data_IF_745643662324
#
_entry.id   IF_745643662324
#
_cell.length_a   1.000
_cell.length_b   1.000
_cell.length_c   1.000
_cell.angle_alpha   90.00
_cell.angle_beta   90.00
_cell.angle_gamma   90.00
#
_symmetry.space_group_name_H-M   'P 1'
#
loop_
_entity.id
_entity.type
_entity.pdbx_description
1 polymer ?
#
# COMPACT_ATOMS: atom_id res chain seq x y z
N UNK A 1 25.06 18.69 -36.89
CA UNK A 1 23.75 18.32 -36.58
C UNK A 1 22.49 17.96 -36.82
N UNK A 2 21.98 16.65 -36.32
CA UNK A 2 20.96 15.99 -36.79
C UNK A 2 20.42 15.56 -35.78
N UNK A 3 18.46 15.73 -35.81
CA UNK A 3 17.87 15.77 -34.46
C UNK A 3 17.71 14.36 -34.13
N UNK A 4 18.12 13.71 -33.16
CA UNK A 4 17.62 12.46 -32.68
C UNK A 4 15.96 12.37 -32.80
N UNK A 5 15.20 11.66 -32.91
CA UNK A 5 14.07 11.35 -33.01
C UNK A 5 13.77 10.77 -32.08
N UNK A 6 13.28 10.83 -30.93
CA UNK A 6 12.34 9.52 -30.03
C UNK A 6 11.61 8.53 -30.61
N UNK A 7 12.03 7.17 -29.88
CA UNK A 7 11.16 6.54 -31.00
C UNK A 7 9.46 6.58 -30.03
N UNK A 8 8.46 6.42 -30.47
CA UNK A 8 7.39 6.05 -30.24
C UNK A 8 7.48 4.47 -29.60
N UNK A 9 7.30 4.70 -28.20
CA UNK A 9 7.00 4.03 -27.44
C UNK A 9 6.19 3.14 -27.82
N UNK A 10 6.29 1.38 -27.90
CA UNK A 10 5.09 0.41 -29.00
C UNK A 10 4.86 0.23 -27.42
N UNK A 11 3.67 0.26 -26.99
CA UNK A 11 2.92 -0.73 -26.49
C UNK A 11 2.13 -1.72 -26.24
N UNK A 12 2.35 -2.78 -25.79
CA UNK A 12 1.61 -4.13 -26.06
C UNK A 12 0.33 -4.43 -24.54
N UNK A 13 -0.77 -4.44 -25.51
CA UNK A 13 -2.00 -4.99 -24.63
C UNK A 13 -1.44 -6.51 -24.09
N UNK A 14 -1.24 -6.36 -23.00
CA UNK A 14 -1.18 -7.90 -22.57
C UNK A 14 -2.24 -8.30 -21.60
N UNK A 15 -2.56 -9.69 -21.63
CA UNK A 15 -4.17 -10.12 -20.88
C UNK A 15 -3.59 -11.34 -20.10
N UNK A 16 -3.00 -11.03 -18.49
CA UNK A 16 -2.91 -12.02 -18.00
C UNK A 16 -3.95 -12.49 -16.98
N UNK A 17 -4.48 -13.73 -17.04
CA UNK A 17 -5.49 -14.35 -16.29
C UNK A 17 -7.02 -13.58 -16.04
N UNK A 18 -7.20 -12.70 -17.51
CA UNK A 18 -8.56 -11.80 -17.67
C UNK A 18 -7.91 -10.57 -16.90
N UNK A 19 -6.68 -10.08 -16.80
CA UNK A 19 -6.70 -8.79 -16.42
C UNK A 19 -5.77 -8.03 -17.61
N UNK A 20 -6.10 -6.91 -18.25
CA UNK A 20 -5.73 -6.27 -19.28
C UNK A 20 -5.21 -5.10 -18.46
N UNK A 21 -3.82 -5.16 -19.65
CA UNK A 21 -2.64 -3.66 -19.21
C UNK A 21 -1.83 -3.96 -20.09
N UNK A 22 -1.23 -2.77 -20.43
CA UNK A 22 -0.10 -2.16 -20.87
C UNK A 22 1.16 -1.98 -20.74
N UNK A 23 1.84 -2.90 -21.77
CA UNK A 23 2.96 -2.74 -20.81
C UNK A 23 4.26 -2.03 -22.18
N UNK A 24 5.41 -1.72 -21.64
CA UNK A 24 6.24 -0.88 -23.11
C UNK A 24 7.03 -2.09 -23.35
N UNK A 25 7.11 -2.43 -24.72
CA UNK A 25 7.71 -3.16 -25.99
C UNK A 25 9.02 -2.76 -25.28
N UNK A 26 9.62 -3.41 -24.55
CA UNK A 26 11.27 -3.86 -24.38
C UNK A 26 11.89 -4.05 -25.87
N UNK A 27 12.65 -3.60 -26.30
CA UNK A 27 13.77 -4.29 -27.03
C UNK A 27 14.50 -5.40 -26.33
N UNK A 28 14.08 -6.59 -26.72
CA UNK A 28 14.33 -8.31 -25.79
C UNK A 28 15.77 -8.06 -26.62
N UNK A 29 16.81 -8.11 -25.25
CA UNK A 29 18.44 -8.67 -26.05
C UNK A 29 18.52 -9.93 -26.59
N UNK A 30 18.95 -9.82 -27.58
CA UNK A 30 19.47 -11.03 -28.83
C UNK A 30 19.82 -12.15 -28.32
N UNK A 31 18.93 -12.73 -27.68
CA UNK A 31 19.47 -14.24 -26.93
C UNK A 31 18.03 -14.77 -26.40
N UNK A 32 17.27 -14.79 -27.23
CA UNK A 32 16.08 -15.84 -27.21
C UNK A 32 15.83 -16.14 -28.85
N UNK A 33 16.41 -17.08 -29.34
CA UNK A 33 15.53 -17.34 -30.38
C UNK A 33 14.19 -18.62 -29.96
N UNK A 34 13.48 -18.15 -31.02
CA UNK A 34 12.25 -19.67 -31.61
C UNK A 34 11.92 -20.12 -30.54
N UNK A 35 10.66 -19.93 -30.77
CA UNK A 35 9.33 -21.22 -30.90
C UNK A 35 8.10 -20.39 -31.11
N UNK A 36 8.25 -19.58 -32.39
CA UNK A 36 6.72 -19.11 -32.87
C UNK A 36 6.39 -20.04 -34.11
N UNK A 37 5.45 -20.97 -33.78
CA UNK A 37 4.79 -22.13 -34.51
C UNK A 37 3.47 -21.54 -34.42
N UNK A 38 3.48 -21.53 -35.48
CA UNK A 38 2.09 -20.43 -36.26
C UNK A 38 1.11 -21.58 -36.09
N UNK A 39 0.14 -21.20 -35.50
CA UNK A 39 -1.54 -21.61 -35.33
C UNK A 39 -2.15 -20.80 -35.84
N UNK A 40 -3.08 -21.21 -36.68
CA UNK A 40 -4.40 -21.05 -37.45
C UNK A 40 -5.05 -19.75 -36.78
N UNK A 41 -5.28 -18.49 -37.25
CA UNK A 41 -6.26 -17.64 -36.55
C UNK A 41 -7.77 -18.28 -36.92
N UNK A 42 -8.39 -19.13 -36.02
CA UNK A 42 -9.43 -18.80 -35.77
C UNK A 42 -9.88 -18.20 -34.61
N UNK A 43 -10.07 -16.88 -34.54
CA UNK A 43 -10.38 -16.25 -33.40
C UNK A 43 -11.57 -17.23 -32.51
N UNK A 44 -11.25 -17.85 -31.60
CA UNK A 44 -12.48 -18.53 -30.78
C UNK A 44 -14.13 -17.51 -30.00
N UNK A 45 -14.78 -17.59 -30.38
CA UNK A 45 -15.83 -16.83 -29.56
C UNK A 45 -15.62 -16.31 -28.42
N UNK A 46 -15.85 -15.37 -28.22
CA UNK A 46 -15.77 -14.91 -26.60
C UNK A 46 -15.92 -15.88 -25.83
N UNK A 47 -15.61 -16.26 -24.70
CA UNK A 47 -15.91 -17.06 -23.59
C UNK A 47 -17.07 -16.54 -23.14
N UNK A 48 -18.10 -17.15 -22.72
CA UNK A 48 -19.55 -17.04 -22.28
C UNK A 48 -19.48 -16.69 -20.70
N UNK A 49 -20.20 -15.43 -20.32
CA UNK A 49 -19.58 -14.76 -18.43
C UNK A 49 -19.41 -15.87 -17.61
N UNK A 50 -20.43 -16.70 -17.89
CA UNK A 50 -20.24 -18.07 -17.22
C UNK A 50 -19.23 -18.81 -16.80
N UNK A 51 -18.36 -18.65 -18.06
CA UNK A 51 -17.04 -19.58 -18.02
C UNK A 51 -15.90 -18.71 -17.80
N UNK A 52 -15.93 -16.80 -18.12
CA UNK A 52 -15.12 -16.37 -17.43
C UNK A 52 -15.36 -15.61 -15.44
N UNK A 53 -16.06 -16.08 -15.33
CA UNK A 53 -17.03 -16.13 -13.52
C UNK A 53 -16.89 -17.39 -13.37
N UNK A 54 -16.45 -18.07 -13.54
CA UNK A 54 -16.00 -19.82 -13.35
C UNK A 54 -14.14 -19.26 -13.25
N UNK A 55 -13.26 -18.91 -14.10
CA UNK A 55 -12.45 -18.78 -14.16
C UNK A 55 -11.68 -17.70 -13.04
N UNK A 56 -12.19 -16.44 -12.64
CA UNK A 56 -12.19 -15.65 -12.22
C UNK A 56 -12.22 -16.08 -10.89
N UNK A 57 -13.62 -16.88 -10.05
CA UNK A 57 -13.58 -17.32 -9.11
C UNK A 57 -12.31 -18.43 -8.60
N UNK A 58 -11.90 -19.17 -10.08
CA UNK A 58 -10.62 -20.38 -9.48
C UNK A 58 -9.65 -19.59 -9.18
N UNK A 59 -9.59 -18.48 -10.01
CA UNK A 59 -7.96 -17.75 -9.63
C UNK A 59 -7.86 -16.95 -8.02
N UNK A 60 -9.50 -16.72 -7.72
CA UNK A 60 -9.31 -15.87 -6.33
C UNK A 60 -9.15 -16.77 -5.21
N UNK A 61 -9.54 -18.18 -5.45
CA UNK A 61 -9.01 -19.32 -4.45
C UNK A 61 -8.08 -20.06 -4.55
N UNK A 62 -6.98 -19.91 -5.53
CA UNK A 62 -5.69 -20.36 -5.52
C UNK A 62 -5.12 -19.26 -5.36
N UNK A 63 -5.21 -17.65 -5.17
CA UNK A 63 -4.48 -16.79 -4.29
C UNK A 63 -5.03 -16.67 -3.04
N UNK A 64 -6.11 -17.01 -2.30
CA UNK A 64 -6.46 -17.44 -1.01
C UNK A 64 -5.64 -18.45 -0.46
N UNK A 65 -5.54 -19.60 -1.32
CA UNK A 65 -4.55 -20.59 -0.73
C UNK A 65 -3.75 -20.30 -0.60
N UNK A 66 -2.84 -19.25 -1.46
CA UNK A 66 -1.22 -18.85 -1.27
C UNK A 66 -0.77 -17.87 -0.54
N UNK A 67 -1.59 -17.06 -0.25
CA UNK A 67 -1.97 -15.99 0.98
C UNK A 67 -2.00 -16.93 2.39
N UNK A 68 -2.64 -18.19 2.47
CA UNK A 68 -3.07 -18.82 3.38
C UNK A 68 -1.46 -19.88 3.70
N UNK A 69 -0.92 -19.75 2.88
CA UNK A 69 0.15 -20.51 2.75
C UNK A 69 1.45 -20.02 3.34
N UNK A 70 1.42 -18.73 2.68
CA UNK A 70 2.34 -17.43 3.32
C UNK A 70 2.13 -16.80 4.67
N UNK A 71 0.88 -16.50 5.04
CA UNK A 71 1.04 -16.63 6.11
C UNK A 71 1.18 -18.18 7.18
N UNK A 72 1.16 -19.11 7.12
CA UNK A 72 1.68 -19.94 8.20
C UNK A 72 2.86 -19.92 8.35
N UNK A 73 3.35 -19.94 6.53
CA UNK A 73 5.19 -19.44 7.21
C UNK A 73 5.41 -18.61 7.56
N UNK A 74 4.83 -17.25 7.59
CA UNK A 74 5.61 -15.93 8.93
C UNK A 74 5.18 -16.16 9.70
N UNK A 75 4.20 -17.29 10.17
CA UNK A 75 3.78 -17.88 11.96
C UNK A 75 4.78 -18.70 12.24
N UNK A 76 5.32 -19.72 11.46
CA UNK A 76 6.15 -20.77 11.63
C UNK A 76 7.78 -20.03 12.01
N UNK A 77 8.16 -18.88 11.24
CA UNK A 77 9.33 -17.91 11.10
C UNK A 77 9.25 -17.21 12.19
N UNK A 78 7.74 -16.05 12.63
CA UNK A 78 7.94 -15.55 13.84
C UNK A 78 7.60 -16.22 15.17
N UNK A 79 7.25 -17.89 15.20
CA UNK A 79 7.60 -18.40 16.49
C UNK A 79 8.94 -19.13 16.56
N UNK A 80 9.58 -19.37 15.68
CA UNK A 80 11.23 -19.68 15.90
C UNK A 80 12.08 -18.75 16.35
N UNK A 81 11.60 -17.21 15.73
CA UNK A 81 12.51 -15.92 16.38
C UNK A 81 12.25 -15.54 17.83
N UNK A 82 10.71 -16.33 18.29
CA UNK A 82 10.27 -15.89 19.57
C UNK A 82 10.64 -16.90 20.53
N UNK A 83 10.92 -18.66 19.61
CA UNK A 83 11.78 -19.72 20.44
C UNK A 83 12.05 -19.49 21.71
N UNK A 84 12.07 -19.78 22.98
CA UNK A 84 13.05 -19.76 24.45
C UNK A 84 14.41 -20.14 23.55
N UNK A 85 15.46 -19.61 23.69
CA UNK A 85 16.95 -19.54 23.50
C UNK A 85 17.48 -20.92 24.64
N UNK A 86 18.13 -22.11 24.20
CA UNK A 86 18.17 -23.26 25.53
C UNK A 86 18.90 -22.14 26.70
N UNK A 87 18.27 -22.98 27.54
CA UNK A 87 19.08 -22.33 29.14
C UNK A 87 19.90 -22.98 28.94
N UNK A 88 21.12 -21.78 29.57
CA UNK A 88 22.63 -22.10 29.17
C UNK A 88 23.27 -22.88 30.48
N UNK A 89 24.09 -24.10 30.20
CA UNK A 89 24.71 -25.63 30.97
C UNK A 89 24.55 -24.75 32.39
N UNK A 90 23.87 -25.34 33.03
CA UNK A 90 24.09 -25.04 34.81
C UNK A 90 25.54 -25.03 35.21
N UNK A 91 25.93 -23.66 35.98
CA UNK A 91 27.13 -23.64 36.53
C UNK A 91 27.84 -24.63 37.39
N UNK A 92 28.41 -25.37 36.97
CA UNK A 92 29.04 -26.21 37.53
C UNK A 92 29.90 -25.77 38.99
N UNK A 93 28.62 -26.26 40.24
CA UNK A 93 29.24 -25.80 41.34
C UNK A 93 30.20 -25.82 41.73
N UNK A 94 31.67 -24.33 41.71
CA UNK A 94 32.70 -24.59 42.49
C UNK A 94 32.60 -23.78 43.48
N UNK A 95 33.21 -23.95 44.74
CA UNK A 95 33.01 -23.19 46.63
C UNK A 95 33.34 -22.02 46.35
N UNK A 96 32.59 -20.94 46.72
CA UNK A 96 32.75 -19.58 47.80
C UNK A 96 33.91 -19.30 48.14
N UNK A 97 34.91 -18.13 47.59
CA UNK A 97 35.22 -17.09 48.61
C UNK A 97 34.64 -15.76 48.49
N UNK A 98 34.21 -15.19 49.81
CA UNK A 98 33.76 -14.39 50.96
C UNK A 98 33.16 -13.28 49.93
N UNK A 99 31.93 -12.77 50.63
CA UNK A 99 31.04 -11.29 50.07
C UNK A 99 31.16 -10.26 50.59
N UNK A 100 31.97 -9.48 50.23
CA UNK A 100 32.51 -8.08 50.40
C UNK A 100 32.60 -7.25 49.17
N UNK A 101 33.15 -7.61 48.24
CA UNK A 101 33.72 -6.62 47.18
C UNK A 101 32.52 -6.04 45.59
N UNK A 102 31.53 -7.55 45.85
CA UNK A 102 31.17 -7.10 44.75
C UNK A 102 29.61 -6.30 44.64
N UNK A 103 29.51 -6.06 45.81
CA UNK A 103 27.82 -5.06 46.04
C UNK A 103 27.87 -3.33 45.53
N UNK A 104 29.18 -3.50 45.54
CA UNK A 104 29.72 -1.50 44.59
C UNK A 104 29.79 -1.91 43.44
N UNK A 105 30.03 -2.64 43.12
CA UNK A 105 29.97 -3.32 40.75
C UNK A 105 29.18 -3.39 40.56
N UNK A 106 27.85 -4.56 41.20
CA UNK A 106 26.53 -4.57 40.94
C UNK A 106 25.87 -3.29 40.53
N UNK A 107 26.00 -2.51 41.82
CA UNK A 107 24.99 -1.00 41.67
C UNK A 107 25.31 -0.37 40.46
N UNK A 108 26.81 -0.25 40.01
CA UNK A 108 27.30 0.72 39.20
C UNK A 108 26.86 -0.30 37.64
N UNK A 109 26.64 -1.20 37.33
CA UNK A 109 25.84 -1.39 36.54
C UNK A 109 24.54 -1.66 36.20
N UNK A 110 23.75 -1.52 37.38
CA UNK A 110 22.66 -1.34 37.58
C UNK A 110 22.00 0.47 37.31
N UNK A 111 22.53 1.15 37.58
CA UNK A 111 22.81 2.46 37.08
C UNK A 111 22.93 2.98 35.80
N UNK A 112 24.36 2.41 35.01
CA UNK A 112 24.56 2.13 33.63
C UNK A 112 23.13 1.86 32.58
N UNK A 113 22.42 1.11 32.88
CA UNK A 113 21.37 0.69 32.36
C UNK A 113 20.36 1.55 32.54
N UNK A 114 20.12 2.13 33.72
CA UNK A 114 18.94 2.85 34.05
C UNK A 114 19.20 4.16 32.83
N UNK A 115 20.68 4.53 32.88
CA UNK A 115 20.78 6.03 32.30
C UNK A 115 20.60 5.41 30.99
N UNK A 116 21.21 4.38 30.11
CA UNK A 116 20.92 3.92 29.16
C UNK A 116 19.37 4.08 28.42
N UNK A 117 18.22 3.19 29.03
CA UNK A 117 16.87 3.43 29.12
C UNK A 117 16.22 4.97 29.03
N UNK A 118 16.85 5.47 29.56
CA UNK A 118 16.36 6.97 30.10
C UNK A 118 16.78 7.39 28.06
N UNK A 119 18.06 7.34 27.94
CA UNK A 119 18.41 7.99 27.01
C UNK A 119 17.43 7.30 25.67
N UNK A 120 17.25 5.98 25.95
CA UNK A 120 16.25 5.28 25.00
C UNK A 120 15.19 6.27 24.76
N UNK A 121 14.47 6.21 25.93
CA UNK A 121 13.06 6.76 26.15
C UNK A 121 12.83 8.12 25.63
N UNK A 122 14.12 9.01 25.88
CA UNK A 122 14.01 10.35 25.18
C UNK A 122 14.40 10.36 23.66
N UNK A 123 14.82 9.47 23.01
CA UNK A 123 15.01 9.47 22.02
C UNK A 123 13.78 9.12 21.07
N UNK A 124 13.16 8.37 21.58
CA UNK A 124 11.91 7.66 21.81
C UNK A 124 10.55 8.93 21.02
N UNK A 125 10.49 9.31 22.24
CA UNK A 125 10.00 10.50 22.55
C UNK A 125 10.13 11.53 21.44
N UNK A 126 11.56 12.11 21.44
CA UNK A 126 12.03 13.00 20.32
C UNK A 126 11.45 12.42 18.61
N UNK A 127 11.13 11.15 18.20
CA UNK A 127 11.05 10.65 17.22
C UNK A 127 9.11 10.58 16.99
N UNK A 128 8.74 10.20 18.28
CA UNK A 128 6.97 10.43 18.55
C UNK A 128 6.31 11.39 18.17
N UNK A 129 7.43 12.57 18.61
CA UNK A 129 6.63 14.01 18.04
C UNK A 129 7.34 14.29 16.72
N UNK A 130 8.32 13.81 16.20
CA UNK A 130 8.73 14.44 14.92
C UNK A 130 7.26 13.68 14.17
N UNK A 131 7.10 12.24 13.96
CA UNK A 131 6.29 11.32 13.50
C UNK A 131 4.91 12.03 13.83
N UNK A 132 4.48 12.72 14.78
CA UNK A 132 3.03 13.56 15.01
C UNK A 132 2.92 15.03 14.61
N UNK A 133 4.04 15.62 13.74
CA UNK A 133 4.39 16.59 13.54
C UNK A 133 4.20 16.25 11.59
N UNK A 134 5.10 15.39 11.25
CA UNK A 134 4.82 15.02 10.13
C UNK A 134 2.79 14.63 9.73
N UNK A 135 2.30 13.81 10.61
CA UNK A 135 1.14 13.55 10.32
C UNK A 135 -0.21 14.82 10.78
N UNK A 136 0.42 15.81 11.19
CA UNK A 136 -0.27 17.07 10.90
C UNK A 136 -0.12 17.96 9.84
N UNK A 137 1.25 17.50 9.34
CA UNK A 137 1.57 18.43 8.31
C UNK A 137 0.51 17.48 6.69
N UNK A 138 0.92 16.35 7.06
CA UNK A 138 -0.37 15.63 6.06
C UNK A 138 -1.38 15.65 5.80
N UNK A 139 -1.57 15.84 6.97
CA UNK A 139 -3.33 15.93 6.98
C UNK A 139 -3.52 17.68 6.80
N UNK A 140 -3.02 18.56 7.28
CA UNK A 140 -2.66 20.02 6.34
C UNK A 140 -3.49 19.92 5.11
N UNK A 141 -1.90 19.18 4.30
CA UNK A 141 -1.66 18.64 2.98
C UNK A 141 -3.12 18.71 2.45
N UNK A 142 -3.64 17.67 3.21
CA UNK A 142 -5.15 16.60 2.77
C UNK A 142 -6.09 17.47 2.60
N UNK A 143 -6.17 18.30 3.70
CA UNK A 143 -7.01 19.00 3.73
C UNK A 143 -7.39 20.23 2.81
N UNK A 144 -6.78 20.96 2.79
CA UNK A 144 -6.30 22.05 1.67
C UNK A 144 -6.87 21.47 0.27
N UNK A 145 -6.10 20.09 -0.33
CA UNK A 145 -6.18 19.68 -1.35
C UNK A 145 -7.79 19.15 -1.52
N UNK A 146 -8.41 18.46 -0.63
CA UNK A 146 -10.03 18.23 -0.27
C UNK A 146 -10.78 19.43 -0.73
N UNK A 147 -10.38 20.50 -0.08
CA UNK A 147 -11.02 22.07 -0.12
C UNK A 147 -11.03 22.39 -1.80
N UNK A 148 -9.76 22.23 -2.04
CA UNK A 148 -9.63 22.72 -3.86
C UNK A 148 -10.47 21.82 -4.46
N UNK A 149 -11.01 20.35 -4.86
CA UNK A 149 -11.42 19.65 -5.08
C UNK A 149 -13.06 19.87 -5.72
N UNK A 150 -13.33 20.48 -3.94
CA UNK A 150 -14.56 20.53 -3.44
C UNK A 150 -15.24 22.06 -4.11
N UNK A 151 -14.42 23.10 -4.36
CA UNK A 151 -14.37 24.13 -4.79
C UNK A 151 -14.54 23.92 -6.29
N UNK A 152 -13.63 23.66 -6.83
CA UNK A 152 -13.37 23.04 -8.55
C UNK A 152 -14.89 22.33 -8.75
N UNK A 153 -15.44 21.08 -8.16
CA UNK A 153 -16.49 20.59 -8.31
C UNK A 153 -17.62 21.60 -8.31
N UNK A 154 -17.75 22.51 -7.05
CA UNK A 154 -18.85 22.98 -7.11
C UNK A 154 -19.20 24.75 -8.18
N UNK A 155 -17.74 24.68 -9.08
CA UNK A 155 -17.56 25.55 -10.08
C UNK A 155 -17.82 25.51 -11.30
N UNK A 156 -18.33 23.92 -11.83
CA UNK A 156 -18.63 22.87 -12.99
C UNK A 156 -20.33 23.51 -13.01
N UNK A 157 -20.50 23.68 -14.10
CA UNK A 157 -22.14 24.35 -14.71
C UNK A 157 -22.79 22.95 -14.63
N UNK A 158 -22.62 22.00 -15.02
CA UNK A 158 -23.08 20.58 -15.05
C UNK A 158 -23.80 20.58 -14.29
N UNK A 159 -23.59 21.11 -12.65
CA UNK A 159 -24.55 20.45 -11.50
C UNK A 159 -25.31 21.61 -11.03
N UNK A 160 -26.02 22.69 -11.45
CA UNK A 160 -26.95 23.47 -10.95
C UNK A 160 -25.89 24.40 -9.63
N UNK A 161 -26.90 24.90 -9.05
CA UNK A 161 -26.27 25.37 -7.46
C UNK A 161 -25.69 23.86 -6.34
N UNK A 162 -24.42 23.26 -6.47
CA UNK A 162 -23.66 22.69 -5.99
C UNK A 162 -24.27 22.57 -4.37
N UNK A 163 -24.40 23.81 -3.64
CA UNK A 163 -25.09 22.80 -2.11
C UNK A 163 -26.49 22.78 -2.03
N UNK A 164 -27.61 23.17 -3.40
CA UNK A 164 -28.91 23.02 -3.17
C UNK A 164 -28.91 21.66 -3.67
N UNK A 165 -28.26 21.19 -4.46
CA UNK A 165 -27.91 19.36 -4.98
C UNK A 165 -27.09 18.46 -3.26
N UNK A 166 -26.17 18.97 -2.55
CA UNK A 166 -25.67 18.12 -1.32
C UNK A 166 -26.70 18.65 -0.26
N UNK A 167 -27.67 19.23 -0.49
CA UNK A 167 -28.46 19.28 0.84
C UNK A 167 -29.73 18.39 0.22
N UNK A 168 -29.70 18.34 -1.34
CA UNK A 168 -30.83 17.63 -1.33
C UNK A 168 -30.96 16.10 -1.35
N UNK A 169 -29.44 15.79 -1.37
CA UNK A 169 -29.13 14.34 -1.35
C UNK A 169 -29.15 14.05 0.36
N UNK A 170 -28.04 14.91 1.09
CA UNK A 170 -28.66 14.76 2.48
C UNK A 170 -29.78 14.78 2.84
N UNK A 171 -30.84 15.09 2.52
CA UNK A 171 -31.87 14.95 2.41
C UNK A 171 -32.80 13.56 2.62
N UNK A 172 -32.25 12.70 1.24
CA UNK A 172 -32.97 11.55 1.36
C UNK A 172 -32.77 10.66 2.33
N UNK A 173 -32.36 10.48 3.56
CA UNK A 173 -32.54 10.46 4.07
C UNK A 173 -33.28 9.38 5.53
N UNK A 174 -34.62 10.27 4.87
CA UNK A 174 -36.03 10.41 5.70
C UNK A 174 -37.30 10.24 4.22
N UNK A 175 -37.49 8.62 4.67
CA UNK A 175 -38.84 8.56 3.50
C UNK A 175 -39.01 6.76 3.76
N UNK A 176 -40.23 6.82 4.18
CA UNK A 176 -40.49 5.26 4.80
C UNK A 176 -41.12 4.36 3.72
N UNK A 177 -41.15 2.57 4.37
CA UNK A 177 -41.59 1.68 2.96
C UNK A 177 -42.11 2.15 2.14
N UNK A 178 -42.02 1.87 0.73
CA UNK A 178 -43.12 0.95 -0.22
C UNK A 178 -42.58 1.17 -1.86
N UNK A 179 -42.08 -0.01 -2.01
CA UNK A 179 -41.75 0.05 -3.76
C UNK A 179 -40.30 -1.00 -3.76
N UNK A 180 -40.05 -2.07 -3.93
CA UNK A 180 -39.21 -2.83 -4.39
C UNK A 180 -38.63 -2.43 -5.58
N UNK A 181 -37.71 -1.77 -6.08
CA UNK A 181 -37.13 -1.13 -6.69
C UNK A 181 -35.16 -1.73 -6.67
N UNK A 182 -34.85 -2.67 -6.96
CA UNK A 182 -33.46 -3.43 -6.74
C UNK A 182 -32.53 -2.33 -7.08
N UNK A 183 -31.44 -1.92 -6.04
CA UNK A 183 -30.75 -0.84 -5.96
C UNK A 183 -29.91 -0.76 -6.71
N UNK A 184 -29.44 -2.12 -7.37
CA UNK A 184 -28.64 -2.16 -8.67
C UNK A 184 -28.78 -1.49 -9.42
N UNK A 185 -30.35 -1.64 -9.81
CA UNK A 185 -30.81 -1.27 -11.85
C UNK A 185 -30.81 0.85 -11.42
N UNK A 186 -30.97 0.79 -10.34
CA UNK A 186 -30.15 2.57 -10.30
C UNK A 186 -29.37 3.21 -10.42
N UNK A 187 -28.17 2.67 -10.02
CA UNK A 187 -26.82 2.85 -9.97
C UNK A 187 -26.82 2.47 -11.49
N UNK A 188 -26.97 1.31 -12.62
CA UNK A 188 -26.84 1.23 -13.84
C UNK A 188 -27.43 2.25 -14.43
N UNK A 189 -28.56 2.98 -14.23
CA UNK A 189 -28.97 3.72 -15.16
C UNK A 189 -27.94 5.16 -14.93
N UNK A 190 -27.31 5.13 -13.94
CA UNK A 190 -26.70 6.48 -13.56
C UNK A 190 -25.24 6.56 -14.69
N UNK A 191 -24.78 5.55 -14.59
CA UNK A 191 -23.62 5.12 -15.29
C UNK A 191 -23.42 4.83 -16.54
N UNK A 192 -24.26 5.59 -17.30
CA UNK A 192 -24.55 5.60 -18.96
C UNK A 192 -23.90 6.77 -20.01
N UNK A 193 -23.00 7.43 -19.17
CA UNK A 193 -22.34 8.68 -19.45
C UNK A 193 -20.88 8.60 -19.71
N UNK A 194 -20.18 8.06 -20.70
CA UNK A 194 -18.44 7.55 -21.08
C UNK A 194 -18.19 9.39 -20.81
N UNK A 195 -17.38 9.53 -19.69
CA UNK A 195 -15.93 10.05 -19.72
C UNK A 195 -15.15 9.92 -18.76
N UNK A 196 -13.75 10.00 -19.31
CA UNK A 196 -12.58 9.12 -17.80
C UNK A 196 -11.89 10.21 -17.79
N UNK A 197 -12.27 11.28 -16.25
CA UNK A 197 -10.65 12.01 -16.36
C UNK A 197 -9.83 11.31 -16.31
N UNK A 198 -8.73 11.45 -16.99
CA UNK A 198 -7.02 10.76 -16.96
C UNK A 198 -7.02 11.38 -15.67
N UNK A 199 -6.87 10.67 -14.75
CA UNK A 199 -6.15 10.91 -13.26
C UNK A 199 -4.85 11.44 -13.51
N UNK A 200 -4.34 12.79 -13.11
CA UNK A 200 -3.14 13.13 -13.16
C UNK A 200 -1.86 12.83 -12.19
N UNK A 201 -0.98 11.97 -13.20
CA UNK A 201 0.23 11.36 -13.02
C UNK A 201 1.06 12.10 -12.39
N UNK A 202 0.68 13.59 -11.88
CA UNK A 202 1.89 14.84 -11.21
C UNK A 202 1.28 14.63 -9.71
N UNK A 203 -0.21 14.03 -9.63
CA UNK A 203 -0.20 14.33 -8.17
C UNK A 203 0.61 13.03 -7.24
N UNK A 204 0.70 11.52 -7.94
CA UNK A 204 1.66 10.69 -7.29
C UNK A 204 2.58 11.10 -7.15
N UNK A 205 3.51 11.75 -8.16
CA UNK A 205 5.15 11.99 -8.25
C UNK A 205 5.04 12.99 -7.25
N UNK A 206 4.50 14.31 -6.88
CA UNK A 206 4.43 15.09 -5.83
C UNK A 206 4.15 14.11 -4.56
N UNK A 207 3.52 13.35 -4.21
CA UNK A 207 3.58 12.50 -3.17
C UNK A 207 4.56 12.01 -2.78
N UNK A 208 5.15 11.40 -3.78
CA UNK A 208 6.12 10.28 -3.77
C UNK A 208 7.84 10.88 -3.17
N UNK A 209 7.77 12.37 -3.90
CA UNK A 209 8.79 13.01 -3.45
C UNK A 209 8.93 13.61 -2.21
N UNK A 210 7.80 14.09 -1.18
CA UNK A 210 7.61 14.43 -0.02
C UNK A 210 7.78 13.18 0.79
N UNK A 211 7.44 12.01 0.20
CA UNK A 211 7.76 10.84 1.10
C UNK A 211 8.97 10.44 1.25
N UNK A 212 9.43 10.60 0.17
CA UNK A 212 11.22 10.61 0.17
C UNK A 212 11.80 11.31 0.61
N UNK A 213 11.04 12.84 0.44
CA UNK A 213 12.49 13.17 1.50
C UNK A 213 12.12 13.56 2.87
N UNK A 214 10.82 12.62 3.49
CA UNK A 214 11.09 12.83 5.31
C UNK A 214 11.80 11.62 5.46
N UNK A 215 11.58 10.60 4.39
CA UNK A 215 12.89 9.31 4.93
C UNK A 215 14.06 9.29 5.13
N UNK A 216 14.12 10.32 4.17
CA UNK A 216 15.66 10.89 3.94
C UNK A 216 16.13 11.67 5.68
N UNK A 217 15.54 12.18 5.95
CA UNK A 217 15.76 13.23 7.21
C UNK A 217 15.34 12.27 8.25
N UNK A 218 14.61 11.33 8.01
CA UNK A 218 14.21 10.60 9.26
C UNK A 218 15.81 9.99 9.12
N UNK A 219 16.17 9.29 8.22
CA UNK A 219 17.61 8.64 8.49
C UNK A 219 18.77 9.16 8.58
N UNK A 220 18.92 10.01 8.43
CA UNK A 220 20.01 11.54 8.75
C UNK A 220 20.22 11.45 10.03
N UNK A 221 18.72 11.14 10.98
CA UNK A 221 18.87 11.75 12.37
C UNK A 221 18.92 10.62 13.20
N UNK A 222 18.83 9.58 12.90
CA UNK A 222 18.94 8.04 13.79
C UNK A 222 20.65 7.37 13.48
N UNK A 223 21.01 8.20 12.67
CA UNK A 223 22.71 8.12 12.31
C UNK A 223 23.45 9.01 13.06
N UNK A 224 23.07 10.18 13.59
CA UNK A 224 23.57 11.25 14.39
C UNK A 224 22.79 11.29 15.54
#
# INVERSE_FOLDING_TARGET
MAAAAAGEDEYEICNDDGFVYKRRRGVAPPDREDDSAAAPSSTPAPPSEAVLRRRRRQALLRLRAKYLDELAQWEALSADIHAPLPDPPAPATRPTPDPSADAAAASSSDSAVIDELLVQAELMEDTFKRLLLACKEINEFCAEHEAALVDAVAELPVWGDPRELMNSLCSSGERPATGTSDPRELMNSLCSSGERPATDIKLISELDDIISHFALDLQQSVIS
#
